data_IF_269443100023
#
_entry.id   IF_269443100023
#
_cell.length_a   1.000
_cell.length_b   1.000
_cell.length_c   1.000
_cell.angle_alpha   90.00
_cell.angle_beta   90.00
_cell.angle_gamma   90.00
#
_symmetry.space_group_name_H-M   'P 1'
#
loop_
_entity.id
_entity.type
_entity.pdbx_description
1 polymer ?
#
# COMPACT_ATOMS: atom_id res chain seq x y z
N UNK A 1 16.05 4.42 6.83
CA UNK A 1 15.91 3.61 6.28
C UNK A 1 15.63 1.74 6.64
N UNK A 2 14.71 1.18 6.53
CA UNK A 2 14.68 -0.13 6.83
C UNK A 2 15.11 -1.19 6.21
N UNK A 3 16.27 -1.94 6.57
CA UNK A 3 16.68 -2.94 6.09
C UNK A 3 15.67 -3.91 5.48
N UNK A 4 15.73 -4.60 4.32
CA UNK A 4 14.26 -5.30 3.65
C UNK A 4 14.90 -6.15 3.42
N UNK A 5 16.11 -7.04 3.02
CA UNK A 5 16.69 -7.96 3.38
C UNK A 5 16.48 -8.42 1.47
N UNK A 6 16.75 -7.40 0.85
CA UNK A 6 16.33 -7.39 -0.75
C UNK A 6 17.90 -8.53 -1.33
N UNK A 7 17.54 -8.97 -2.59
CA UNK A 7 18.58 -9.33 -3.19
C UNK A 7 19.29 -8.40 -3.94
N UNK A 8 20.75 -8.96 -3.65
CA UNK A 8 21.60 -8.11 -4.22
C UNK A 8 21.86 -7.98 -6.03
N UNK A 9 21.81 -6.91 -6.15
CA UNK A 9 21.73 -6.73 -8.09
C UNK A 9 19.97 -6.22 -8.22
N UNK A 10 18.97 -6.56 -6.69
CA UNK A 10 17.80 -5.79 -6.80
C UNK A 10 16.85 -6.94 -8.00
N UNK A 11 16.92 -7.38 -8.07
CA UNK A 11 16.02 -8.72 -9.34
C UNK A 11 16.18 -10.09 -9.06
N UNK A 12 14.88 -10.84 -8.90
CA UNK A 12 14.33 -12.62 -8.77
C UNK A 12 14.66 -13.21 -9.65
N UNK A 13 13.72 -12.76 -10.44
CA UNK A 13 12.89 -13.59 -11.54
C UNK A 13 13.75 -13.86 -12.49
N UNK A 14 14.77 -14.98 -13.52
CA UNK A 14 15.35 -15.63 -14.15
C UNK A 14 13.91 -15.56 -15.42
N UNK A 15 14.33 -15.18 -16.70
CA UNK A 15 13.79 -15.39 -18.50
C UNK A 15 14.49 -15.64 -18.80
N UNK A 16 13.79 -16.68 -19.81
CA UNK A 16 14.84 -17.36 -20.90
C UNK A 16 15.16 -16.57 -22.15
N UNK A 17 16.38 -16.70 -22.22
CA UNK A 17 16.57 -15.62 -23.17
C UNK A 17 17.68 -14.59 -22.90
N UNK A 18 17.10 -14.10 -21.27
CA UNK A 18 17.93 -12.36 -20.77
C UNK A 18 18.73 -12.81 -19.77
N UNK A 19 19.68 -12.07 -19.59
CA UNK A 19 21.12 -11.98 -18.85
C UNK A 19 20.62 -11.30 -17.68
N UNK A 20 19.71 -11.13 -17.32
CA UNK A 20 19.22 -9.82 -16.17
C UNK A 20 17.85 -10.48 -15.85
N UNK A 21 18.25 -10.16 -14.48
CA UNK A 21 16.99 -10.59 -13.74
C UNK A 21 15.72 -9.52 -13.83
N UNK A 22 14.18 -10.25 -13.49
CA UNK A 22 13.19 -9.04 -13.25
C UNK A 22 12.91 -9.30 -11.99
N UNK A 23 12.08 -8.38 -11.71
CA UNK A 23 11.03 -8.40 -10.50
C UNK A 23 11.78 -8.02 -8.92
N UNK A 24 11.99 -6.69 -8.94
CA UNK A 24 13.28 -6.48 -8.02
C UNK A 24 12.37 -6.06 -6.67
N UNK A 25 13.32 -7.30 -5.84
CA UNK A 25 12.77 -7.50 -4.63
C UNK A 25 13.06 -6.53 -3.58
N UNK A 26 13.78 -5.36 -3.73
CA UNK A 26 13.47 -4.18 -2.85
C UNK A 26 11.98 -3.36 -3.04
N UNK A 27 11.66 -3.89 -4.43
CA UNK A 27 10.24 -2.73 -4.40
C UNK A 27 9.22 -3.65 -3.75
N UNK A 28 9.38 -5.25 -3.97
CA UNK A 28 8.00 -6.05 -3.56
C UNK A 28 8.46 -6.28 -2.09
N UNK A 29 9.50 -6.19 -1.35
CA UNK A 29 9.53 -6.19 -0.19
C UNK A 29 8.91 -5.35 0.95
N UNK A 30 9.33 -4.58 0.75
CA UNK A 30 9.31 -2.50 1.10
C UNK A 30 7.67 -2.13 0.86
N UNK A 31 7.46 -3.01 0.15
CA UNK A 31 5.87 -2.46 -0.49
C UNK A 31 4.69 -3.36 0.60
N UNK A 32 5.34 -5.29 0.87
CA UNK A 32 5.22 -6.02 1.86
C UNK A 32 4.97 -5.26 2.81
N UNK A 33 5.72 -4.62 3.30
CA UNK A 33 6.54 -3.93 4.72
C UNK A 33 5.10 -2.83 5.34
N UNK A 34 5.24 -1.87 3.85
CA UNK A 34 4.79 -0.70 4.42
C UNK A 34 3.02 -1.42 4.15
N UNK A 35 2.85 -2.23 3.98
CA UNK A 35 1.38 -2.79 4.03
C UNK A 35 0.65 -3.09 4.76
N UNK A 36 1.91 -3.94 5.51
CA UNK A 36 1.60 -4.67 7.03
C UNK A 36 1.87 -3.62 8.04
N UNK A 37 2.91 -2.43 8.28
CA UNK A 37 2.56 -1.36 8.85
C UNK A 37 1.04 -0.89 8.75
N UNK A 38 0.13 -0.43 7.38
CA UNK A 38 -0.50 -0.07 7.41
C UNK A 38 -2.05 -0.79 8.22
N UNK A 39 -1.98 -2.00 7.57
CA UNK A 39 -2.83 -2.94 8.53
C UNK A 39 -2.73 -2.81 9.62
N UNK A 40 -1.23 -3.11 10.65
CA UNK A 40 -1.56 -2.95 11.53
C UNK A 40 -1.67 -1.77 12.58
N UNK A 41 -1.10 -1.04 11.93
CA UNK A 41 -1.44 0.44 12.59
C UNK A 41 -3.55 0.59 12.50
N UNK A 42 -3.79 0.35 11.53
CA UNK A 42 -5.42 0.35 10.89
C UNK A 42 -6.14 -0.43 11.95
N UNK A 43 -5.90 -1.93 12.41
CA UNK A 43 -6.16 -2.67 13.82
C UNK A 43 -6.09 -1.90 15.04
N UNK A 44 -4.49 -1.34 15.05
CA UNK A 44 -4.65 -0.27 16.30
C UNK A 44 -5.72 0.66 16.53
N UNK A 45 -5.99 1.04 15.48
CA UNK A 45 -7.25 2.18 15.51
C UNK A 45 -8.43 1.67 15.95
N UNK A 46 -8.92 0.45 15.23
CA UNK A 46 -9.97 -0.43 15.63
C UNK A 46 -9.71 -0.66 17.06
N UNK A 47 -9.50 -1.35 17.24
CA UNK A 47 -8.63 -1.47 18.55
C UNK A 47 -8.78 -0.10 20.30
N UNK A 48 -8.24 0.80 19.92
CA UNK A 48 -8.89 2.09 20.16
C UNK A 48 -10.27 2.91 20.26
N UNK A 49 -11.50 1.95 19.46
CA UNK A 49 -12.36 2.26 19.47
C UNK A 49 -13.51 2.97 17.90
N UNK A 50 -12.37 3.56 17.08
CA UNK A 50 -12.46 3.65 15.51
C UNK A 50 -13.16 2.83 15.01
N UNK A 51 -14.67 2.58 14.70
CA UNK A 51 -15.45 1.38 14.11
C UNK A 51 -15.07 1.93 12.46
N UNK A 52 -14.96 2.95 12.08
CA UNK A 52 -15.20 2.84 10.12
C UNK A 52 -13.83 4.07 10.03
N UNK A 53 -12.72 3.32 9.82
CA UNK A 53 -11.36 3.70 9.70
C UNK A 53 -11.18 4.28 8.49
N UNK A 54 -10.64 5.70 7.46
CA UNK A 54 -11.35 6.19 6.56
C UNK A 54 -10.22 5.26 5.48
N UNK A 55 -10.18 4.13 4.72
CA UNK A 55 -9.95 3.08 3.91
C UNK A 55 -10.19 3.56 2.42
N UNK A 56 -9.49 3.78 1.47
CA UNK A 56 -9.96 3.87 0.07
C UNK A 56 -10.58 2.83 -0.12
N UNK A 57 -11.46 2.64 -1.39
CA UNK A 57 -12.24 1.65 -1.88
C UNK A 57 -11.26 1.58 -3.22
N UNK A 58 -11.07 0.37 -3.64
CA UNK A 58 -10.31 -0.07 -5.19
C UNK A 58 -11.65 0.40 -5.92
N UNK A 59 -11.11 1.25 -7.33
CA UNK A 59 -11.84 1.32 -8.04
C UNK A 59 -12.50 0.43 -8.72
N UNK A 60 -12.21 -0.85 -8.73
CA UNK A 60 -13.34 -1.65 -9.08
C UNK A 60 -14.17 -2.20 -8.67
N UNK A 61 -14.29 -2.06 -7.46
CA UNK A 61 -15.85 -2.11 -6.54
C UNK A 61 -16.76 -1.65 -6.92
N UNK A 62 -18.00 -1.99 -7.41
CA UNK A 62 -19.14 -1.32 -7.43
C UNK A 62 -19.81 -0.18 -6.19
N UNK A 63 -19.68 1.01 -6.03
CA UNK A 63 -20.43 1.76 -5.23
C UNK A 63 -18.80 2.42 -4.59
N UNK A 64 -17.63 1.98 -4.70
CA UNK A 64 -16.76 2.20 -4.09
C UNK A 64 -16.56 4.07 -4.59
N UNK A 65 -16.50 4.53 -5.28
CA UNK A 65 -16.48 5.74 -5.82
C UNK A 65 -17.51 6.62 -4.83
N UNK A 66 -18.25 6.22 -4.71
CA UNK A 66 -19.81 7.46 -3.63
C UNK A 66 -19.42 6.96 -2.29
N UNK A 67 -18.12 5.90 -2.13
CA UNK A 67 -17.62 5.20 -0.63
C UNK A 67 -16.36 6.36 -0.53
N UNK A 68 -15.31 6.51 -1.58
CA UNK A 68 -14.27 7.26 -1.49
C UNK A 68 -14.54 8.82 -1.38
N UNK A 69 -15.27 9.24 -2.17
CA UNK A 69 -15.98 10.75 -2.02
C UNK A 69 -16.58 11.02 -0.87
N UNK A 70 -17.09 10.31 -0.21
CA UNK A 70 -17.50 10.91 1.07
C UNK A 70 -16.24 10.27 2.03
N UNK A 71 -15.10 9.49 1.86
CA UNK A 71 -14.50 9.71 2.80
C UNK A 71 -13.31 11.56 2.52
N UNK A 72 -13.51 11.59 1.29
CA UNK A 72 -12.57 12.49 0.95
C UNK A 72 -12.94 13.63 1.08
N UNK A 73 -14.31 14.27 1.18
CA UNK A 73 -15.02 14.92 1.71
C UNK A 73 -14.60 15.31 3.15
N UNK A 74 -14.65 14.00 3.78
CA UNK A 74 -14.36 14.40 5.59
C UNK A 74 -13.51 14.78 5.57
N UNK A 75 -12.15 14.12 5.19
CA UNK A 75 -10.96 14.00 5.18
C UNK A 75 -9.91 14.99 4.15
N UNK A 76 -10.95 15.95 3.40
CA UNK A 76 -10.20 16.40 2.70
C UNK A 76 -8.53 18.03 3.07
N UNK A 77 -9.13 18.37 4.63
CA UNK A 77 -8.09 18.85 5.33
C UNK A 77 -6.91 18.32 5.49
N UNK A 78 -6.20 17.14 5.75
CA UNK A 78 -4.90 16.38 5.93
C UNK A 78 -4.59 15.41 4.81
N UNK A 79 -4.90 15.64 3.80
CA UNK A 79 -4.88 15.11 2.29
C UNK A 79 -4.05 16.67 1.52
N UNK A 80 -2.38 16.00 1.10
CA UNK A 80 -1.98 17.36 1.22
C UNK A 80 -1.69 17.61 -0.32
N UNK A 81 -1.65 16.00 -1.29
CA UNK A 81 -1.36 15.65 -2.63
C UNK A 81 -2.72 16.54 -3.41
N UNK A 82 -2.42 16.57 -4.86
CA UNK A 82 -3.29 17.07 -5.08
C UNK A 82 -3.50 15.70 -6.52
N UNK A 83 -4.60 15.88 -6.93
CA UNK A 83 -5.44 14.61 -7.75
C UNK A 83 -5.34 15.61 -9.37
#
# INVERSE_FOLDING_TARGET
MIDNHGQKGDACVEIDGLNQKVGPTSTVIATTVMNSIIAQATQELVNKGLKNPPIFYSANIDGGDELNKKIFDEYKSVIHYEY
#
